data_IF_265441723676
#
_entry.id   IF_265441723676
#
_cell.length_a   1.000
_cell.length_b   1.000
_cell.length_c   1.000
_cell.angle_alpha   90.00
_cell.angle_beta   90.00
_cell.angle_gamma   90.00
#
_symmetry.space_group_name_H-M   'P 1'
#
loop_
_entity.id
_entity.type
_entity.pdbx_description
1 polymer ?
#
# COMPACT_ATOMS: atom_id res chain seq x y z
N UNK A 1 -19.96 3.86 -24.91
CA UNK A 1 -18.14 3.10 -24.90
C UNK A 1 -17.41 3.95 -23.75
N UNK A 2 -17.07 4.20 -22.41
CA UNK A 2 -15.94 4.55 -21.97
C UNK A 2 -14.85 3.77 -21.88
N UNK A 3 -14.46 4.77 -22.62
CA UNK A 3 -12.56 4.14 -22.52
C UNK A 3 -11.59 3.63 -21.01
N UNK A 4 -11.22 3.07 -20.66
CA UNK A 4 -10.52 2.29 -19.09
C UNK A 4 -8.84 3.17 -19.49
N UNK A 5 -9.02 4.29 -19.10
CA UNK A 5 -7.25 5.17 -18.75
C UNK A 5 -6.67 3.99 -18.60
N UNK A 6 -5.70 3.40 -18.86
CA UNK A 6 -5.09 2.84 -18.06
C UNK A 6 -4.38 3.72 -17.15
N UNK A 7 -4.39 4.18 -16.31
CA UNK A 7 -3.21 4.85 -15.59
C UNK A 7 -1.92 3.67 -15.21
N UNK A 8 -1.14 4.19 -15.97
CA UNK A 8 0.54 3.07 -15.08
C UNK A 8 0.91 3.57 -13.46
N UNK A 9 0.16 2.79 -12.71
CA UNK A 9 0.36 2.84 -11.68
C UNK A 9 1.81 2.78 -11.07
N UNK A 10 2.07 3.61 -10.43
CA UNK A 10 3.53 3.93 -9.64
C UNK A 10 3.50 3.42 -8.50
N UNK A 11 4.37 2.44 -8.42
CA UNK A 11 4.10 2.39 -6.70
C UNK A 11 4.59 3.17 -6.10
N UNK A 12 4.10 3.24 -4.57
CA UNK A 12 4.12 4.18 -3.39
C UNK A 12 4.80 3.93 -2.35
N UNK A 13 5.95 4.27 -2.42
CA UNK A 13 6.75 4.08 -1.08
C UNK A 13 6.55 4.68 0.39
N UNK A 14 6.36 3.94 1.22
CA UNK A 14 6.27 4.96 2.55
C UNK A 14 7.56 4.49 3.78
N UNK A 15 8.38 5.66 3.82
CA UNK A 15 9.77 5.10 4.81
C UNK A 15 9.29 6.19 6.37
N UNK A 16 8.95 5.14 7.07
CA UNK A 16 8.18 6.18 8.68
C UNK A 16 9.06 6.61 9.18
N UNK A 17 10.63 6.27 9.26
CA UNK A 17 12.05 7.28 9.55
C UNK A 17 11.97 8.38 8.63
N UNK A 18 11.64 8.53 7.92
CA UNK A 18 12.08 9.87 6.74
C UNK A 18 10.34 10.45 6.90
N UNK A 19 9.83 10.06 7.02
CA UNK A 19 7.99 11.07 6.47
C UNK A 19 7.63 10.81 7.74
N UNK A 20 8.17 10.83 8.86
CA UNK A 20 7.59 10.86 10.37
C UNK A 20 8.45 11.38 11.41
N UNK A 21 7.35 12.68 11.91
CA UNK A 21 9.24 13.69 12.27
C UNK A 21 9.36 13.38 13.55
N UNK A 22 8.15 12.04 13.92
CA UNK A 22 8.57 11.81 15.44
C UNK A 22 8.89 10.13 15.38
N UNK A 23 9.84 9.60 15.71
CA UNK A 23 10.21 8.30 16.12
C UNK A 23 9.12 7.69 16.91
N UNK A 24 8.45 6.22 16.74
CA UNK A 24 7.92 5.44 17.56
C UNK A 24 8.12 4.85 18.68
N UNK A 25 8.09 5.30 20.26
CA UNK A 25 8.10 5.00 21.62
C UNK A 25 6.82 4.06 22.08
N UNK A 26 7.03 4.05 22.91
CA UNK A 26 6.10 3.29 23.99
C UNK A 26 5.47 4.67 24.33
N UNK A 27 5.66 5.58 24.54
CA UNK A 27 5.26 6.40 25.01
C UNK A 27 4.24 7.85 24.44
N UNK A 28 4.49 7.49 23.13
CA UNK A 28 3.76 8.10 22.03
C UNK A 28 3.55 7.60 21.07
N UNK A 29 2.79 6.33 21.01
CA UNK A 29 1.98 6.12 20.17
C UNK A 29 0.83 6.57 19.54
N UNK A 30 -0.04 7.36 20.20
CA UNK A 30 -0.83 8.60 20.04
C UNK A 30 -0.58 9.50 18.81
N UNK A 31 0.43 10.25 19.36
CA UNK A 31 0.93 11.26 18.27
C UNK A 31 1.77 10.61 17.25
N UNK A 32 2.29 9.51 17.07
CA UNK A 32 2.51 8.96 16.06
C UNK A 32 1.21 8.20 15.09
N UNK A 33 0.66 7.68 15.55
CA UNK A 33 -0.49 6.75 15.05
C UNK A 33 -1.74 7.98 14.39
N UNK A 34 -1.38 9.24 14.93
CA UNK A 34 -1.99 10.52 13.87
C UNK A 34 -1.18 11.17 12.98
N UNK A 35 0.42 10.80 12.62
CA UNK A 35 0.85 11.33 12.11
C UNK A 35 1.19 10.52 10.75
N UNK A 36 0.94 9.24 11.18
CA UNK A 36 1.41 8.00 10.42
C UNK A 36 -0.71 8.10 9.29
N UNK A 37 -1.62 7.99 10.36
CA UNK A 37 -2.97 8.61 9.25
C UNK A 37 -3.01 9.44 8.90
N UNK A 38 -2.25 10.65 9.33
CA UNK A 38 -2.31 12.01 8.22
C UNK A 38 -1.42 12.05 6.90
N UNK A 39 -0.63 11.22 7.64
CA UNK A 39 0.06 10.67 5.91
C UNK A 39 -0.26 10.10 4.77
N UNK A 40 -1.33 8.73 5.51
CA UNK A 40 -1.89 7.67 4.70
C UNK A 40 -2.88 8.64 3.93
N UNK A 41 -3.82 9.38 4.63
CA UNK A 41 -4.56 9.88 4.29
C UNK A 41 -3.70 11.09 2.72
N UNK A 42 -2.60 12.23 2.72
CA UNK A 42 -2.42 12.87 2.33
C UNK A 42 -1.57 12.06 0.63
N UNK A 43 -1.54 10.29 1.21
CA UNK A 43 -1.39 9.62 0.14
C UNK A 43 -2.68 8.93 -0.72
N UNK A 44 -3.58 9.86 0.08
CA UNK A 44 -4.92 8.25 -0.56
C UNK A 44 -4.53 7.17 -0.01
N UNK A 45 -3.60 6.85 0.77
CA UNK A 45 -3.47 5.65 1.15
C UNK A 45 -4.56 5.00 2.20
N UNK A 46 -5.38 5.62 2.84
CA UNK A 46 -6.11 5.39 3.92
C UNK A 46 -6.86 4.30 3.62
N UNK A 47 -7.65 4.26 2.17
CA UNK A 47 -9.03 2.68 2.00
C UNK A 47 -7.88 1.88 1.69
N UNK A 48 -7.27 1.68 1.51
CA UNK A 48 -5.85 0.17 1.54
C UNK A 48 -6.13 -0.15 3.00
N UNK A 49 -5.99 0.54 4.16
CA UNK A 49 -6.20 0.23 5.44
C UNK A 49 -7.34 -0.36 6.11
N UNK A 50 -8.41 0.88 5.49
CA UNK A 50 -9.93 0.37 6.50
C UNK A 50 -10.44 -0.37 5.18
N UNK A 51 -9.62 -0.94 4.08
CA UNK A 51 -10.30 -2.16 3.40
C UNK A 51 -11.00 -1.61 2.32
N UNK A 52 -11.23 -0.32 2.19
CA UNK A 52 -12.38 0.26 1.07
C UNK A 52 -11.92 -0.28 0.05
N UNK A 53 -10.50 -0.30 -0.33
CA UNK A 53 -9.95 -1.05 -1.52
C UNK A 53 -9.52 -2.13 -1.39
N UNK A 54 -10.78 -3.14 -1.94
CA UNK A 54 -10.22 -4.83 -1.58
C UNK A 54 -9.52 -4.97 -3.18
N UNK A 55 -8.54 -6.49 -2.09
CA UNK A 55 -7.37 -6.67 -2.81
C UNK A 55 -8.44 -6.99 -4.16
N UNK A 56 -7.89 -6.83 -5.42
CA UNK A 56 -8.05 -7.57 -6.71
C UNK A 56 -8.39 -9.05 -6.64
N UNK A 57 -8.61 -9.22 -7.67
CA UNK A 57 -9.16 -11.07 -6.95
C UNK A 57 -7.46 -12.32 -7.83
N UNK A 58 -7.26 -13.01 -7.34
CA UNK A 58 -6.03 -13.48 -7.81
C UNK A 58 -5.94 -14.00 -9.17
N UNK A 59 -6.78 -14.67 -9.97
CA UNK A 59 -7.17 -14.84 -10.57
C UNK A 59 -8.15 -13.94 -11.27
N UNK A 60 -7.35 -13.90 -13.36
CA UNK A 60 -9.17 -13.15 -13.45
C UNK A 60 -9.44 -14.47 -14.59
N UNK A 61 -10.43 -13.95 -15.80
CA UNK A 61 -10.47 -15.17 -16.60
C UNK A 61 -10.48 -14.70 -17.89
N UNK A 62 -9.54 -15.05 -18.93
CA UNK A 62 -9.23 -14.43 -20.09
C UNK A 62 -9.47 -15.61 -20.99
N UNK A 63 -10.05 -15.69 -22.16
CA UNK A 63 -10.10 -16.50 -23.24
C UNK A 63 -10.68 -18.11 -22.42
N UNK A 64 -11.68 -18.28 -21.78
CA UNK A 64 -12.26 -19.06 -21.21
C UNK A 64 -11.02 -19.77 -19.66
N UNK A 65 -10.31 -19.65 -19.84
CA UNK A 65 -9.08 -19.78 -19.11
C UNK A 65 -8.92 -19.05 -17.48
N UNK A 66 -9.03 -19.40 -16.22
CA UNK A 66 -8.72 -18.76 -15.74
C UNK A 66 -7.02 -18.34 -15.20
N UNK A 67 -6.89 -17.55 -15.18
CA UNK A 67 -5.59 -16.69 -15.48
C UNK A 67 -5.09 -15.60 -14.36
N UNK A 68 -3.53 -15.89 -14.09
CA UNK A 68 -3.23 -14.60 -12.69
C UNK A 68 -3.21 -13.46 -13.19
N UNK A 69 -3.73 -13.15 -12.40
CA UNK A 69 -4.47 -11.56 -12.52
C UNK A 69 -2.67 -10.29 -12.27
N UNK A 70 -2.59 -9.80 -12.89
CA UNK A 70 -0.90 -8.83 -13.04
C UNK A 70 -1.84 -7.56 -11.92
N UNK A 71 -2.95 -7.42 -11.48
CA UNK A 71 -3.01 -6.19 -10.82
C UNK A 71 -3.01 -6.71 -9.30
N UNK A 72 -3.45 -8.32 -9.17
CA UNK A 72 -3.05 -9.15 -8.02
C UNK A 72 -1.60 -8.73 -7.51
N UNK A 73 -0.71 -9.50 -8.86
CA UNK A 73 0.65 -9.22 -8.26
C UNK A 73 1.00 -7.63 -8.14
N UNK A 74 0.90 -6.52 -8.72
CA UNK A 74 1.12 -5.85 -8.35
C UNK A 74 0.53 -5.18 -7.35
N UNK A 75 -0.97 -5.48 -6.75
CA UNK A 75 -1.68 -5.00 -5.39
C UNK A 75 -0.43 -5.99 -4.04
N UNK A 76 0.30 -6.92 -4.54
CA UNK A 76 0.77 -7.81 -3.37
C UNK A 76 1.92 -7.29 -3.51
N UNK A 77 2.87 -6.89 -4.43
CA UNK A 77 4.03 -6.36 -5.06
C UNK A 77 4.40 -5.93 -3.57
N UNK A 78 5.78 -6.47 -2.72
CA UNK A 78 6.09 -5.95 -1.18
C UNK A 78 7.46 -5.13 -1.58
N UNK A 79 6.57 -3.41 -1.97
CA UNK A 79 7.83 -2.52 -2.35
C UNK A 79 6.92 -1.85 -1.03
N UNK A 80 6.22 -2.48 -0.19
CA UNK A 80 7.14 -2.22 1.59
C UNK A 80 7.94 -2.62 2.12
N UNK A 81 9.16 -1.80 1.44
CA UNK A 81 10.33 -2.21 2.76
C UNK A 81 10.25 -1.76 3.66
N UNK A 82 10.02 -2.49 4.94
CA UNK A 82 9.78 -2.22 6.21
C UNK A 82 11.56 -2.82 6.15
N UNK A 83 12.51 -1.86 6.22
CA UNK A 83 13.68 -2.19 6.87
C UNK A 83 14.14 -2.93 8.48
N UNK A 84 13.90 -4.25 8.03
CA UNK A 84 14.36 -5.47 9.06
C UNK A 84 16.15 -4.99 8.90
N UNK A 85 16.45 -4.14 9.85
CA UNK A 85 17.54 -4.29 9.78
C UNK A 85 17.86 -5.07 11.17
N UNK A 86 18.93 -6.29 10.57
CA UNK A 86 19.35 -7.29 11.15
C UNK A 86 20.69 -6.82 11.85
N UNK A 87 20.41 -6.83 12.97
CA UNK A 87 21.19 -6.51 14.12
C UNK A 87 22.43 -8.07 14.32
N UNK A 88 23.89 -8.16 13.58
CA UNK A 88 24.55 -8.64 14.22
C UNK A 88 26.23 -7.78 13.90
#
# INVERSE_FOLDING_TARGET
>A
MAATSSSAATPVTISATSQLPVKLTATNFASWKALFNALLCGLDLSGYVDGSFPAPPKTIESDGKAVSNPAYSFWRSPTIVVGTRNFN
#
